data_IF_428617067550
#
_entry.id   IF_428617067550
#
_cell.length_a   1.000
_cell.length_b   1.000
_cell.length_c   1.000
_cell.angle_alpha   90.00
_cell.angle_beta   90.00
_cell.angle_gamma   90.00
#
_symmetry.space_group_name_H-M   'P 1'
#
loop_
_entity.id
_entity.type
_entity.pdbx_description
1 polymer ?
#
# COMPACT_ATOMS: atom_id res chain seq x y z
N UNK A 1 65.03 -9.36 23.81
CA UNK A 1 63.75 -10.01 23.26
C UNK A 1 62.49 -9.78 23.44
N UNK A 2 62.14 -8.54 23.91
CA UNK A 2 61.00 -7.59 24.39
C UNK A 2 60.39 -7.09 23.18
N UNK A 3 61.22 -6.24 22.57
CA UNK A 3 60.57 -5.22 21.67
C UNK A 3 59.72 -5.73 20.59
N UNK A 4 59.78 -7.28 19.68
CA UNK A 4 59.84 -8.04 18.64
C UNK A 4 58.29 -8.27 19.06
N UNK A 5 57.74 -8.79 20.29
CA UNK A 5 56.56 -9.24 21.34
C UNK A 5 55.44 -8.28 21.02
N UNK A 6 56.27 -6.91 21.45
CA UNK A 6 55.39 -5.65 21.48
C UNK A 6 54.85 -5.34 20.67
N UNK A 7 55.73 -5.35 19.49
CA UNK A 7 55.00 -4.85 17.78
C UNK A 7 54.44 -5.65 17.42
N UNK A 8 54.63 -7.14 17.58
CA UNK A 8 53.46 -7.66 16.98
C UNK A 8 51.80 -7.66 17.14
N UNK A 9 51.73 -7.83 18.88
CA UNK A 9 50.56 -7.06 19.50
C UNK A 9 50.31 -5.94 19.08
N UNK A 10 50.99 -5.06 19.32
CA UNK A 10 50.11 -3.58 18.63
C UNK A 10 50.23 -3.52 16.94
N UNK A 11 50.47 -4.19 16.59
CA UNK A 11 50.02 -4.11 15.00
C UNK A 11 49.18 -5.38 14.63
N UNK A 12 48.46 -6.71 15.63
CA UNK A 12 48.16 -7.63 15.67
C UNK A 12 46.31 -6.87 16.21
N UNK A 13 46.17 -5.78 17.41
CA UNK A 13 45.34 -5.46 17.40
C UNK A 13 44.89 -4.05 16.77
N UNK A 14 45.89 -3.60 15.94
CA UNK A 14 45.19 -2.44 15.00
C UNK A 14 44.65 -3.21 13.78
N UNK A 15 44.92 -4.50 13.58
CA UNK A 15 44.51 -5.25 12.30
C UNK A 15 42.91 -5.61 12.61
N UNK A 16 42.48 -5.95 13.95
CA UNK A 16 41.14 -6.54 14.72
C UNK A 16 40.51 -5.42 14.69
N UNK A 17 40.89 -4.39 15.51
CA UNK A 17 40.02 -3.14 15.17
C UNK A 17 39.71 -2.51 14.13
N UNK A 18 40.98 -2.66 13.10
CA UNK A 18 40.28 -1.89 11.52
C UNK A 18 39.29 -2.86 10.87
N UNK A 19 39.51 -4.06 11.12
CA UNK A 19 38.57 -5.33 10.63
C UNK A 19 37.11 -5.45 11.32
N UNK A 20 37.04 -5.00 12.02
CA UNK A 20 36.21 -5.25 13.34
C UNK A 20 35.15 -3.34 12.93
N UNK A 21 35.88 -2.28 13.06
CA UNK A 21 35.14 -1.56 12.28
C UNK A 21 34.51 -1.38 10.99
N UNK A 22 35.36 -2.53 10.37
CA UNK A 22 34.66 -2.57 8.62
C UNK A 22 33.35 -3.30 8.69
N UNK A 23 33.84 -4.31 9.10
CA UNK A 23 32.54 -5.44 9.64
C UNK A 23 31.35 -4.28 10.32
N UNK A 24 31.68 -4.06 10.78
CA UNK A 24 30.34 -3.18 11.85
C UNK A 24 29.68 -1.56 10.50
N UNK A 25 30.57 -1.31 9.90
CA UNK A 25 30.10 -0.51 8.89
C UNK A 25 28.96 -0.85 8.09
N UNK A 26 29.41 -2.37 7.44
CA UNK A 26 28.87 -2.98 6.54
C UNK A 26 27.57 -3.17 7.21
N UNK A 27 27.73 -3.97 8.23
CA UNK A 27 26.45 -4.57 9.07
C UNK A 27 25.25 -3.49 9.16
N UNK A 28 25.99 -2.14 9.54
CA UNK A 28 25.00 -1.14 9.57
C UNK A 28 24.29 -0.95 8.41
N UNK A 29 25.08 -0.98 7.49
CA UNK A 29 25.15 -0.74 6.32
C UNK A 29 24.03 -1.37 5.21
N UNK A 30 23.97 -2.89 5.53
CA UNK A 30 23.25 -3.95 5.02
C UNK A 30 21.99 -3.85 5.94
N UNK A 31 21.87 -3.35 7.35
CA UNK A 31 21.02 -3.49 7.64
C UNK A 31 19.65 -1.97 7.46
N UNK A 32 19.86 -0.77 6.96
CA UNK A 32 19.38 0.22 6.60
C UNK A 32 19.41 -0.24 5.40
N UNK A 33 20.13 -1.00 4.79
CA UNK A 33 19.51 -1.19 3.32
C UNK A 33 18.55 -2.61 3.51
N UNK A 34 18.17 -3.10 4.04
CA UNK A 34 16.80 -3.74 3.96
C UNK A 34 15.85 -3.37 4.97
N UNK A 35 16.22 -2.25 5.79
CA UNK A 35 15.12 -1.22 6.32
C UNK A 35 14.18 -0.53 4.93
N UNK A 36 15.56 0.38 4.10
CA UNK A 36 15.15 0.65 3.27
C UNK A 36 14.25 0.28 2.24
N UNK A 37 14.21 -1.01 1.96
CA UNK A 37 14.33 -2.22 0.87
C UNK A 37 12.89 -2.47 1.07
N UNK A 38 12.48 -2.55 2.91
CA UNK A 38 11.16 -3.04 3.11
C UNK A 38 9.77 -1.58 3.50
N UNK A 39 10.79 -0.56 3.48
CA UNK A 39 9.55 0.45 3.09
C UNK A 39 9.67 0.86 1.88
N UNK A 40 10.10 0.72 0.90
CA UNK A 40 9.90 0.64 -0.37
C UNK A 40 8.91 -0.12 -1.03
N UNK A 41 9.78 -1.38 -0.57
CA UNK A 41 7.98 -2.51 -1.31
C UNK A 41 6.93 -2.32 -0.46
N UNK A 42 6.65 -1.94 0.94
CA UNK A 42 5.38 -1.62 1.61
C UNK A 42 4.61 -0.47 0.87
N UNK A 43 5.49 0.69 0.22
CA UNK A 43 4.81 2.11 -0.44
C UNK A 43 4.57 1.55 -1.76
N UNK A 44 5.62 0.68 -2.37
CA UNK A 44 4.97 -0.01 -3.65
C UNK A 44 3.46 -0.64 -3.54
N UNK A 45 2.96 -1.17 -2.51
CA UNK A 45 2.03 -2.05 -2.42
C UNK A 45 0.85 -1.70 -1.63
N UNK A 46 1.30 -0.04 -1.04
CA UNK A 46 0.19 0.90 -1.26
C UNK A 46 0.03 1.52 -2.38
N UNK A 47 0.34 1.82 -2.25
CA UNK A 47 0.53 2.69 -4.12
C UNK A 47 -0.39 1.98 -5.02
N UNK A 48 0.29 0.75 -5.11
CA UNK A 48 -0.75 -0.50 -5.89
C UNK A 48 -2.80 -0.08 -5.47
N UNK A 49 -2.38 -0.89 -4.74
CA UNK A 49 -3.56 -1.13 -3.67
C UNK A 49 -4.72 0.28 -4.02
N UNK A 50 -4.15 1.53 -3.95
CA UNK A 50 -4.90 2.81 -3.61
C UNK A 50 -4.92 3.27 -5.26
N UNK A 51 -4.14 2.92 -6.18
CA UNK A 51 -4.49 2.86 -7.61
C UNK A 51 -6.05 2.14 -8.22
N UNK A 52 -5.69 0.85 -7.82
CA UNK A 52 -6.85 -0.21 -8.05
C UNK A 52 -8.45 0.57 -7.72
N UNK A 53 -8.53 1.08 -6.28
CA UNK A 53 -9.55 1.39 -5.61
C UNK A 53 -9.95 2.34 -6.36
N UNK A 54 -8.75 3.54 -6.88
CA UNK A 54 -9.32 4.65 -7.51
C UNK A 54 -9.97 4.43 -8.60
N UNK A 55 -9.27 3.75 -9.63
CA UNK A 55 -9.83 2.87 -10.85
C UNK A 55 -10.84 2.01 -11.13
N UNK A 56 -11.40 1.95 -9.79
CA UNK A 56 -12.79 1.48 -9.31
C UNK A 56 -13.64 2.26 -9.30
N UNK A 57 -13.56 3.00 -8.61
CA UNK A 57 -14.62 4.36 -8.37
C UNK A 57 -14.94 5.10 -9.51
N UNK A 58 -13.36 5.38 -10.35
CA UNK A 58 -14.02 6.04 -11.40
C UNK A 58 -14.89 5.53 -12.35
N UNK A 59 -14.68 4.35 -12.77
CA UNK A 59 -15.54 3.53 -13.68
C UNK A 59 -16.82 4.00 -12.97
N UNK A 60 -16.96 3.37 -12.21
CA UNK A 60 -18.35 3.48 -11.31
C UNK A 60 -19.04 4.87 -11.03
N UNK A 61 -17.50 6.18 -11.09
CA UNK A 61 -18.53 7.53 -11.41
C UNK A 61 -18.92 7.46 -12.72
N UNK A 62 -18.69 7.13 -13.77
CA UNK A 62 -18.37 7.02 -15.42
C UNK A 62 -19.73 6.51 -15.36
N UNK A 63 -20.16 5.06 -15.14
CA UNK A 63 -21.36 4.62 -15.32
C UNK A 63 -22.69 5.47 -14.69
N UNK A 64 -22.65 5.66 -14.22
CA UNK A 64 -23.75 6.68 -12.91
C UNK A 64 -24.15 7.98 -13.43
N UNK A 65 -23.04 8.98 -14.20
CA UNK A 65 -22.63 10.15 -15.20
C UNK A 65 -23.72 9.45 -16.44
N UNK A 66 -24.04 8.36 -16.77
CA UNK A 66 -23.56 8.30 -18.29
C UNK A 66 -23.15 8.36 -19.10
N UNK A 67 -21.85 8.43 -19.04
CA UNK A 67 -20.73 8.74 -19.61
C UNK A 67 -20.49 7.39 -20.74
N UNK A 68 -21.21 6.40 -19.77
CA UNK A 68 -21.55 4.77 -20.75
C UNK A 68 -22.54 4.67 -21.41
N UNK A 69 -22.35 5.22 -22.69
CA UNK A 69 -23.62 4.70 -23.81
C UNK A 69 -23.96 3.31 -23.92
N UNK A 70 -23.20 2.39 -22.93
CA UNK A 70 -23.62 0.68 -23.33
C UNK A 70 -25.02 0.96 -22.32
N UNK A 71 -26.02 -0.31 -23.09
CA UNK A 71 -27.19 -0.59 -22.11
C UNK A 71 -27.21 -1.50 -21.05
N UNK A 72 -25.97 -1.80 -20.97
CA UNK A 72 -25.26 -2.83 -19.88
C UNK A 72 -24.42 -2.18 -18.84
N UNK A 73 -24.00 -1.12 -18.83
CA UNK A 73 -23.42 -0.40 -18.30
C UNK A 73 -23.53 -0.46 -16.28
N UNK A 74 -24.48 -0.46 -16.08
CA UNK A 74 -24.66 -1.00 -14.73
C UNK A 74 -24.97 -2.34 -14.32
N UNK A 75 -25.50 -3.07 -15.51
CA UNK A 75 -24.65 -4.17 -15.06
C UNK A 75 -22.91 -4.91 -14.90
N UNK A 76 -22.04 -4.12 -15.70
CA UNK A 76 -20.71 -3.72 -15.83
C UNK A 76 -20.04 -3.31 -14.38
N UNK A 77 -21.37 -2.62 -13.64
CA UNK A 77 -21.15 -1.96 -12.51
C UNK A 77 -20.70 -3.31 -11.62
N UNK A 78 -21.10 -4.66 -11.41
CA UNK A 78 -21.26 -6.21 -10.53
C UNK A 78 -19.87 -6.43 -10.70
N UNK A 79 -18.93 -6.42 -11.69
CA UNK A 79 -17.63 -7.20 -12.34
C UNK A 79 -16.34 -5.89 -11.68
N UNK A 80 -16.70 -4.62 -11.55
CA UNK A 80 -15.64 -3.47 -11.34
C UNK A 80 -14.70 -3.91 -10.24
N UNK A 81 -14.78 -4.41 -9.40
CA UNK A 81 -14.05 -4.92 -8.17
C UNK A 81 -12.72 -5.74 -8.62
N UNK A 82 -13.44 -6.55 -9.30
CA UNK A 82 -12.61 -7.11 -10.19
C UNK A 82 -11.43 -7.12 -11.60
N UNK A 83 -12.22 -6.24 -12.03
CA UNK A 83 -11.51 -5.76 -13.20
C UNK A 83 -10.53 -5.07 -13.22
N UNK A 84 -10.73 -4.45 -11.70
CA UNK A 84 -9.56 -3.45 -11.21
C UNK A 84 -8.44 -4.15 -10.63
N UNK A 85 -8.51 -4.85 -10.22
CA UNK A 85 -7.64 -6.27 -9.71
C UNK A 85 -8.14 -5.70 -8.10
N UNK A 86 -8.49 -5.11 -7.34
CA UNK A 86 -9.13 -4.32 -6.05
C UNK A 86 -8.67 -5.69 -5.28
N UNK A 87 -9.06 -6.98 -5.42
CA UNK A 87 -9.44 -8.13 -4.11
C UNK A 87 -7.66 -8.43 -4.37
N UNK A 88 -7.35 -8.89 -5.54
CA UNK A 88 -5.29 -9.00 -5.68
C UNK A 88 -4.53 -8.47 -4.65
N UNK A 89 -4.61 -6.70 -4.94
CA UNK A 89 -3.93 -5.65 -4.36
C UNK A 89 -4.74 -5.81 -3.18
N UNK A 90 -5.53 -5.91 -2.33
CA UNK A 90 -5.76 -6.36 -0.69
C UNK A 90 -5.09 -7.71 -0.37
N UNK A 91 -5.15 -8.68 -1.09
CA UNK A 91 -4.05 -9.82 -0.65
C UNK A 91 -2.68 -9.81 -0.16
N UNK A 92 -1.92 -8.89 -1.36
CA UNK A 92 -0.71 -8.44 -1.61
C UNK A 92 -0.38 -7.89 -0.14
N UNK A 93 -1.27 -6.98 -0.04
CA UNK A 93 -1.52 -6.01 1.31
C UNK A 93 -1.18 -6.41 2.65
N UNK A 94 -2.18 -7.82 2.48
CA UNK A 94 -2.04 -8.65 3.73
C UNK A 94 -0.79 -9.59 4.08
N UNK A 95 -0.13 -9.36 3.04
CA UNK A 95 1.32 -9.54 3.61
C UNK A 95 2.43 -8.86 3.81
N UNK A 96 1.95 -7.44 3.67
CA UNK A 96 3.43 -6.73 3.42
C UNK A 96 2.88 -5.26 4.73
N UNK A 97 1.50 -5.43 4.85
CA UNK A 97 0.74 -3.79 6.16
C UNK A 97 0.95 -4.41 7.08
N UNK A 98 0.75 -3.82 8.60
CA UNK A 98 0.57 -3.86 9.39
C UNK A 98 -1.03 -4.54 9.72
N UNK A 99 -1.87 -4.90 11.16
CA UNK A 99 -3.21 -5.21 11.38
C UNK A 99 -3.65 -4.16 10.79
N UNK A 100 -3.53 -2.96 11.58
CA UNK A 100 -3.92 -1.29 11.60
C UNK A 100 -4.53 -1.29 10.05
N UNK A 101 -3.72 -1.09 9.52
CA UNK A 101 -3.42 -0.70 7.92
C UNK A 101 -4.46 -1.93 7.47
N UNK A 102 -4.58 -3.27 7.31
CA UNK A 102 -5.21 -3.90 7.14
C UNK A 102 -6.84 -3.88 7.28
N UNK A 103 -6.76 -3.80 8.23
CA UNK A 103 -8.09 -3.40 8.67
C UNK A 103 -9.07 -2.48 8.28
N UNK A 104 -8.37 -1.20 8.05
CA UNK A 104 -8.73 -0.46 7.23
C UNK A 104 -8.86 -0.18 5.36
N UNK A 105 -8.02 -0.84 5.13
CA UNK A 105 -8.24 -1.72 3.64
C UNK A 105 -9.50 -2.32 3.64
N UNK A 106 -9.74 -3.37 4.17
CA UNK A 106 -11.11 -3.98 4.40
C UNK A 106 -12.28 -3.46 4.70
N UNK A 107 -12.01 -2.07 5.68
CA UNK A 107 -13.72 -1.50 5.48
C UNK A 107 -13.16 -0.20 4.24
N UNK A 108 -12.64 -0.49 3.81
CA UNK A 108 -12.47 0.26 2.24
C UNK A 108 -12.93 -0.46 0.89
N UNK A 109 -12.56 -1.87 1.20
CA UNK A 109 -12.97 -2.55 -0.12
C UNK A 109 -14.50 -2.68 0.03
N UNK A 110 -15.02 -2.80 1.42
CA UNK A 110 -16.49 -2.87 2.01
C UNK A 110 -17.34 -1.66 1.37
N UNK A 111 -16.85 -0.45 1.74
CA UNK A 111 -17.46 0.81 1.20
C UNK A 111 -17.53 0.81 -0.31
N UNK A 112 -16.26 0.46 -0.91
CA UNK A 112 -16.43 0.21 -2.37
C UNK A 112 -16.93 -0.35 -3.20
N UNK A 113 -17.96 -2.05 -2.05
CA UNK A 113 -18.44 -2.49 -2.43
C UNK A 113 -20.47 -2.19 -2.80
N UNK A 114 -20.45 -1.64 -1.64
CA UNK A 114 -21.58 -0.21 -1.12
C UNK A 114 -22.02 0.54 -2.09
N UNK A 115 -20.54 1.30 -2.29
CA UNK A 115 -20.62 1.93 -3.52
C UNK A 115 -21.13 1.22 -4.96
N UNK A 116 -20.38 0.69 -5.66
CA UNK A 116 -20.54 -0.63 -6.60
C UNK A 116 -22.40 -0.86 -6.25
N UNK A 117 -22.80 -0.93 -5.53
CA UNK A 117 -23.90 -1.81 -5.35
C UNK A 117 -25.13 -0.57 -5.48
N UNK A 118 -24.44 0.34 -5.39
CA UNK A 118 -25.48 1.36 -5.34
C UNK A 118 -25.67 2.16 -6.69
N UNK A 119 -24.22 1.97 -7.66
CA UNK A 119 -24.70 1.75 -9.35
C UNK A 119 -25.09 0.91 -9.89
N UNK A 120 -24.63 -0.19 -9.50
CA UNK A 120 -25.52 -1.66 -10.15
C UNK A 120 -26.81 -1.58 -10.27
N UNK A 121 -27.50 -1.10 -9.24
CA UNK A 121 -28.78 -0.79 -9.09
C UNK A 121 -29.57 0.81 -10.21
N UNK A 122 -28.66 1.18 -10.44
CA UNK A 122 -29.06 2.26 -11.27
C UNK A 122 -29.36 3.60 -11.03
N UNK A 123 -28.50 3.64 -10.12
CA UNK A 123 -28.58 4.85 -9.05
C UNK A 123 -27.74 5.72 -9.98
N UNK A 124 -28.11 7.17 -10.02
CA UNK A 124 -27.45 8.10 -11.16
C UNK A 124 -26.49 8.43 -10.22
N UNK A 125 -25.60 9.73 -11.00
CA UNK A 125 -24.55 10.48 -10.13
C UNK A 125 -25.01 11.46 -9.48
N UNK A 126 -26.58 12.11 -9.72
CA UNK A 126 -27.18 13.36 -8.69
C UNK A 126 -27.81 12.81 -7.91
N UNK A 127 -28.31 11.70 -7.15
CA UNK A 127 -29.28 10.94 -6.26
C UNK A 127 -28.09 10.80 -5.41
N UNK A 128 -28.63 11.38 -3.96
CA UNK A 128 -28.18 11.39 -2.63
C UNK A 128 -27.61 10.15 -2.18
N UNK A 129 -28.20 9.12 -2.51
CA UNK A 129 -27.79 7.82 -2.48
C UNK A 129 -26.56 7.23 -2.89
N UNK A 130 -26.37 7.97 -3.90
CA UNK A 130 -24.44 7.99 -4.98
C UNK A 130 -24.34 8.68 -4.51
N UNK A 131 -24.42 10.12 -3.95
CA UNK A 131 -23.53 10.60 -2.97
C UNK A 131 -23.11 10.34 -1.73
N UNK A 132 -23.79 9.75 -0.93
CA UNK A 132 -23.69 9.47 0.84
C UNK A 132 -22.56 8.46 0.51
N UNK A 133 -22.62 7.16 -0.86
CA UNK A 133 -21.79 6.11 -0.96
C UNK A 133 -20.61 6.66 -1.40
N UNK A 134 -20.52 7.88 -2.16
CA UNK A 134 -18.99 8.18 -2.49
C UNK A 134 -18.34 9.19 -1.37
N UNK A 135 -19.15 9.69 -0.55
CA UNK A 135 -18.57 10.65 0.56
C UNK A 135 -18.25 9.64 1.60
N UNK A 136 -18.73 8.91 1.77
CA UNK A 136 -18.29 7.66 2.79
C UNK A 136 -16.99 7.05 2.28
N UNK A 137 -16.69 6.56 0.98
CA UNK A 137 -15.36 5.78 0.34
C UNK A 137 -14.71 6.89 0.25
N UNK A 138 -14.48 8.10 -0.36
CA UNK A 138 -13.68 9.42 -0.51
C UNK A 138 -13.00 9.21 0.89
N UNK A 139 -13.61 9.87 1.94
CA UNK A 139 -13.63 9.76 3.72
C UNK A 139 -12.99 8.72 4.13
N UNK A 140 -12.92 7.44 3.56
CA UNK A 140 -12.37 5.79 4.04
C UNK A 140 -11.02 6.07 3.30
N UNK A 141 -10.95 6.56 2.45
CA UNK A 141 -9.61 6.60 1.42
C UNK A 141 -8.29 7.63 2.03
N UNK A 142 -9.24 8.37 2.32
CA UNK A 142 -8.19 9.50 3.04
C UNK A 142 -8.06 9.32 4.19
N UNK A 143 -8.94 8.84 5.33
CA UNK A 143 -8.22 7.96 6.31
C UNK A 143 -7.34 6.88 6.48
N UNK A 144 -7.07 6.03 5.32
CA UNK A 144 -6.32 4.88 4.90
C UNK A 144 -4.74 5.56 4.29
N UNK A 145 -5.09 6.31 3.89
CA UNK A 145 -3.83 7.25 2.70
C UNK A 145 -3.06 8.29 4.28
N UNK A 146 -3.86 8.84 5.09
CA UNK A 146 -2.82 9.22 6.44
C UNK A 146 -1.93 8.61 7.30
N UNK A 147 -3.08 6.78 7.59
CA UNK A 147 -2.57 5.65 8.43
C UNK A 147 -1.10 4.95 7.77
N UNK A 148 -1.69 4.99 6.33
CA UNK A 148 -0.21 4.55 5.32
C UNK A 148 1.27 5.37 5.71
N UNK A 149 0.73 6.88 5.22
CA UNK A 149 1.39 7.28 5.52
C UNK A 149 2.37 7.24 6.83
N UNK A 150 1.86 7.12 7.82
CA UNK A 150 2.21 7.14 9.65
C UNK A 150 2.86 5.64 9.69
N UNK A 151 2.93 5.02 8.71
CA UNK A 151 3.58 3.55 9.00
C UNK A 151 4.59 3.43 8.29
N UNK A 152 5.47 4.22 7.32
CA UNK A 152 6.09 4.19 6.11
C UNK A 152 7.22 4.65 6.69
#
# INVERSE_FOLDING_TARGET
MDVELTGFINTALGAVIALGASAFVEWRRWRRERDQRTRDDRRAAYISFLNATAAASETLINIARGHDSDETAFARAGTVLRDSNVLSKRLELALAADDTVLAEVTRMVVLLRVYRDVVAKGVTYEADEFQEARVAFNEQRDRLTQLMRKTL
#
